data_IF_222824122110
#
_entry.id   IF_222824122110
#
_cell.length_a   1.000
_cell.length_b   1.000
_cell.length_c   1.000
_cell.angle_alpha   90.00
_cell.angle_beta   90.00
_cell.angle_gamma   90.00
#
_symmetry.space_group_name_H-M   'P 1'
#
loop_
_entity.id
_entity.type
_entity.pdbx_description
1 polymer ?
#
# COMPACT_ATOMS: atom_id res chain seq x y z
N UNK A 1 1.58 7.57 10.88
CA UNK A 1 0.16 7.23 11.14
C UNK A 1 -0.36 7.41 12.43
N UNK A 2 -1.22 7.71 12.94
CA UNK A 2 -1.54 7.64 14.81
C UNK A 2 -2.39 6.05 14.82
N UNK A 3 -2.11 5.28 15.61
CA UNK A 3 -2.44 4.24 16.05
C UNK A 3 -4.19 4.43 16.15
N UNK A 4 -5.62 4.16 15.58
CA UNK A 4 -7.22 3.91 15.72
C UNK A 4 -7.01 4.20 17.53
N UNK A 5 -6.65 3.33 18.09
CA UNK A 5 -6.52 3.36 20.14
C UNK A 5 -6.29 4.67 20.32
N UNK A 6 -5.08 5.23 20.09
CA UNK A 6 -4.54 6.05 20.63
C UNK A 6 -5.48 7.51 20.01
N UNK A 7 -5.43 7.65 18.99
CA UNK A 7 -6.21 8.28 18.22
C UNK A 7 -8.04 8.83 19.32
N UNK A 8 -8.52 7.82 19.02
CA UNK A 8 -9.44 7.72 20.12
C UNK A 8 -9.83 8.05 21.92
N UNK A 9 -7.85 7.46 22.18
CA UNK A 9 -7.64 7.71 23.60
C UNK A 9 -7.32 9.14 24.09
N UNK A 10 -6.34 9.38 23.19
CA UNK A 10 -5.66 11.19 23.07
C UNK A 10 -5.70 12.32 22.30
N UNK A 11 -6.72 11.57 21.17
CA UNK A 11 -6.60 13.10 20.04
C UNK A 11 -7.76 13.65 20.04
N UNK A 12 -8.71 12.51 19.33
CA UNK A 12 -10.01 12.69 19.20
C UNK A 12 -10.53 13.34 17.93
N UNK A 13 -9.70 14.58 17.55
CA UNK A 13 -9.79 15.57 16.55
C UNK A 13 -8.09 15.45 15.39
N UNK A 14 -8.38 16.07 14.84
CA UNK A 14 -7.17 16.25 14.13
C UNK A 14 -6.12 17.21 14.31
N UNK A 15 -6.48 18.42 15.04
CA UNK A 15 -5.57 19.26 15.86
C UNK A 15 -4.58 18.43 16.64
N UNK A 16 -5.41 18.06 17.99
CA UNK A 16 -4.32 17.23 19.06
C UNK A 16 -4.04 16.21 18.27
N UNK A 17 -4.42 15.40 17.19
CA UNK A 17 -3.27 14.28 16.56
C UNK A 17 -2.24 14.66 15.70
N UNK A 18 -2.31 16.13 15.40
CA UNK A 18 -0.82 16.74 14.80
C UNK A 18 0.21 17.33 15.55
N UNK A 19 -1.13 17.96 16.71
CA UNK A 19 0.51 18.43 18.16
C UNK A 19 0.71 17.42 18.98
N UNK A 20 0.21 15.99 18.59
CA UNK A 20 0.57 14.88 19.45
C UNK A 20 1.46 14.10 18.89
N UNK A 21 1.29 14.51 17.34
CA UNK A 21 2.47 14.54 16.15
C UNK A 21 4.07 14.88 16.45
N UNK A 22 4.03 16.16 16.97
CA UNK A 22 4.56 17.29 16.69
C UNK A 22 5.72 17.01 18.18
N UNK A 23 4.65 16.93 19.36
CA UNK A 23 5.38 16.23 19.97
C UNK A 23 6.06 14.73 20.50
N UNK A 24 5.61 13.40 20.04
CA UNK A 24 6.02 12.33 20.42
C UNK A 24 6.56 11.59 19.16
N UNK A 25 6.52 12.05 17.42
CA UNK A 25 6.86 11.12 16.35
C UNK A 25 8.55 11.32 16.61
N UNK A 26 8.96 12.54 16.47
CA UNK A 26 9.83 13.05 15.83
C UNK A 26 10.28 14.25 16.26
N UNK A 27 12.00 15.12 17.01
CA UNK A 27 11.80 16.68 17.07
C UNK A 27 11.95 17.13 15.85
N UNK A 28 12.12 16.24 14.77
CA UNK A 28 12.42 17.37 13.53
C UNK A 28 11.37 17.72 12.55
N UNK A 29 9.85 17.33 13.65
CA UNK A 29 8.50 17.91 12.87
C UNK A 29 8.64 19.55 13.61
N UNK A 30 9.15 19.21 14.10
CA UNK A 30 8.80 20.85 15.51
C UNK A 30 9.97 21.60 14.83
N UNK A 31 10.66 21.29 14.33
CA UNK A 31 11.98 22.01 14.04
C UNK A 31 11.77 22.65 12.78
N UNK A 32 11.10 21.95 11.74
CA UNK A 32 10.53 22.14 10.23
C UNK A 32 9.80 23.12 10.54
N UNK A 33 8.88 23.00 11.04
CA UNK A 33 7.37 23.91 11.18
C UNK A 33 7.57 24.91 12.18
N UNK A 34 8.77 25.52 12.73
CA UNK A 34 8.89 26.50 14.07
C UNK A 34 7.95 27.40 13.63
N UNK A 35 8.36 28.09 12.33
CA UNK A 35 8.03 29.10 12.20
C UNK A 35 6.72 28.98 10.65
N UNK A 36 6.22 27.89 10.55
CA UNK A 36 5.06 27.52 10.23
C UNK A 36 3.74 28.42 10.24
N UNK A 37 3.14 28.88 9.21
CA UNK A 37 1.89 28.99 9.51
C UNK A 37 0.74 28.08 8.51
N UNK A 38 -0.19 27.72 9.03
CA UNK A 38 -1.45 26.87 8.85
C UNK A 38 -2.30 27.70 7.94
N UNK A 39 -2.61 26.88 6.98
CA UNK A 39 -3.87 27.79 6.10
C UNK A 39 -4.63 26.69 5.80
N UNK A 40 -5.90 26.99 6.17
CA UNK A 40 -7.20 25.93 6.58
C UNK A 40 -7.03 25.17 7.64
N UNK A 41 -8.26 24.18 7.94
CA UNK A 41 -9.00 23.63 8.91
C UNK A 41 -8.40 22.18 8.45
N UNK A 42 -7.52 21.52 9.63
CA UNK A 42 -6.88 20.35 9.66
C UNK A 42 -7.91 18.86 9.38
N UNK A 43 -7.73 17.97 8.99
CA UNK A 43 -8.63 16.76 8.51
C UNK A 43 -8.08 15.59 9.38
N UNK A 44 -9.10 14.35 9.48
CA UNK A 44 -8.85 13.29 10.14
C UNK A 44 -9.69 12.35 8.97
N UNK A 45 -9.32 11.22 8.16
CA UNK A 45 -9.34 10.51 7.57
C UNK A 45 -9.31 9.13 8.28
N UNK A 46 -9.46 7.53 7.94
CA UNK A 46 -9.52 6.68 8.53
C UNK A 46 -8.19 6.00 7.22
N UNK A 47 -7.44 5.46 7.78
CA UNK A 47 -6.30 4.35 7.30
C UNK A 47 -6.07 2.82 7.55
N UNK A 48 -7.29 2.30 6.61
CA UNK A 48 -7.71 1.16 7.24
C UNK A 48 -6.89 0.47 5.68
N UNK A 49 -6.19 -0.57 5.87
CA UNK A 49 -6.12 -1.17 4.42
C UNK A 49 -7.44 -2.65 4.73
N UNK A 50 -7.75 -2.00 3.22
CA UNK A 50 -8.76 -3.26 2.41
C UNK A 50 -8.79 -4.40 1.65
N UNK A 51 -9.71 -5.37 1.33
CA UNK A 51 -9.65 -5.82 -0.06
C UNK A 51 -10.86 -6.31 -0.16
N UNK A 52 -11.73 -6.04 -0.97
CA UNK A 52 -12.83 -6.61 -1.67
C UNK A 52 -12.70 -7.88 -2.54
N UNK A 53 -13.50 -8.63 -2.25
CA UNK A 53 -13.50 -10.22 -3.28
C UNK A 53 -15.14 -11.00 -3.22
N UNK A 54 -15.76 -11.10 -4.27
CA UNK A 54 -15.19 -10.44 -5.35
C UNK A 54 -14.80 -8.87 -6.13
N UNK A 55 -14.31 -8.80 -6.68
CA UNK A 55 -14.20 -7.25 -7.26
C UNK A 55 -14.29 -7.23 -8.82
N UNK A 56 -14.70 -8.21 -9.55
CA UNK A 56 -15.24 -8.16 -10.68
C UNK A 56 -16.82 -9.22 -10.81
N UNK A 57 -17.21 -8.78 -11.96
CA UNK A 57 -18.34 -10.18 -12.35
C UNK A 57 -19.26 -9.61 -14.00
N UNK A 58 -20.11 -10.38 -14.07
CA UNK A 58 -20.40 -10.01 -15.06
C UNK A 58 -20.92 -8.64 -15.42
N UNK A 59 -20.70 -7.94 -16.49
CA UNK A 59 -21.09 -6.56 -16.55
C UNK A 59 -20.73 -5.42 -15.60
N UNK A 60 -19.49 -6.10 -14.55
CA UNK A 60 -18.99 -5.38 -13.91
C UNK A 60 -17.55 -5.68 -13.21
N UNK A 61 -16.40 -4.19 -12.92
CA UNK A 61 -15.67 -4.59 -12.33
C UNK A 61 -15.07 -3.21 -11.69
N UNK A 62 -14.24 -3.14 -10.66
CA UNK A 62 -13.56 -2.24 -9.44
C UNK A 62 -11.97 -1.88 -10.12
N UNK A 63 -11.97 -0.50 -9.82
CA UNK A 63 -10.55 -0.16 -10.18
C UNK A 63 -10.18 0.46 -8.57
N UNK A 64 -8.84 0.74 -8.52
CA UNK A 64 -8.17 1.57 -7.55
C UNK A 64 -8.61 1.38 -6.19
N UNK A 65 -8.68 1.98 -5.24
CA UNK A 65 -9.47 2.07 -4.11
C UNK A 65 -10.93 1.68 -4.20
N UNK A 66 -12.16 1.47 -5.13
CA UNK A 66 -12.89 0.87 -4.81
C UNK A 66 -13.23 -0.92 -4.50
N UNK A 67 -11.85 -1.21 -4.46
CA UNK A 67 -11.87 -2.37 -3.91
C UNK A 67 -10.70 -2.64 -3.15
N UNK A 68 -9.77 -1.86 -3.48
CA UNK A 68 -8.39 -2.61 -2.61
C UNK A 68 -7.98 -0.81 -2.05
N UNK A 69 -7.48 -0.69 -0.86
CA UNK A 69 -6.63 0.39 -0.18
C UNK A 69 -5.60 -0.61 0.75
N UNK A 70 -4.35 0.20 0.15
CA UNK A 70 -3.06 -0.30 0.89
C UNK A 70 -2.41 1.52 1.82
N UNK A 71 -1.90 1.20 3.04
CA UNK A 71 -1.14 2.14 4.38
C UNK A 71 -0.40 2.98 2.36
N UNK A 72 -0.59 4.37 2.91
CA UNK A 72 -0.37 5.07 2.23
C UNK A 72 1.28 5.41 2.49
N UNK A 73 2.04 4.88 3.19
CA UNK A 73 3.44 5.14 3.56
C UNK A 73 4.08 5.41 2.19
N UNK A 74 4.07 4.13 1.47
CA UNK A 74 4.64 4.05 0.15
C UNK A 74 4.35 5.48 -0.63
N UNK A 75 3.02 5.69 -1.17
CA UNK A 75 2.24 6.46 -2.37
C UNK A 75 1.87 5.78 -2.80
N UNK A 76 1.73 4.89 -3.55
CA UNK A 76 1.16 3.13 -3.90
C UNK A 76 -0.20 4.07 -4.66
N UNK A 77 -1.31 4.47 -3.90
CA UNK A 77 -2.50 4.69 -4.16
C UNK A 77 -2.83 4.96 -5.42
N UNK A 78 -2.20 6.50 -5.92
CA UNK A 78 -2.83 7.00 -7.24
C UNK A 78 -1.93 6.35 -8.56
N UNK A 79 -0.51 6.01 -8.22
CA UNK A 79 -0.24 5.56 -8.88
C UNK A 79 -0.67 3.79 -9.37
N UNK A 80 -1.33 3.28 -8.41
CA UNK A 80 -2.34 1.92 -8.90
C UNK A 80 -3.35 2.07 -9.23
N UNK A 81 -4.33 2.92 -9.30
CA UNK A 81 -5.50 3.75 -9.52
C UNK A 81 -5.73 3.42 -10.64
N UNK A 82 -4.15 4.24 -11.53
CA UNK A 82 -4.26 5.03 -12.67
C UNK A 82 -3.98 3.69 -13.79
N UNK A 83 -2.55 2.42 -13.10
CA UNK A 83 -2.21 1.27 -13.86
C UNK A 83 -3.34 0.49 -14.00
N UNK A 84 -4.56 0.31 -12.73
CA UNK A 84 -5.77 -0.87 -13.09
C UNK A 84 -6.81 0.32 -13.57
N UNK A 85 -7.17 1.01 -13.90
CA UNK A 85 -7.56 2.16 -14.66
C UNK A 85 -7.40 1.78 -16.48
N UNK A 86 -5.95 1.91 -16.70
CA UNK A 86 -5.54 1.42 -18.18
C UNK A 86 -5.95 -0.28 -18.09
N UNK A 87 -5.52 -0.89 -17.13
CA UNK A 87 -5.73 -2.46 -17.49
C UNK A 87 -7.23 -2.93 -17.53
N UNK A 88 -7.81 -2.21 -17.03
CA UNK A 88 -9.06 -2.58 -17.01
C UNK A 88 -9.61 -2.53 -18.09
N UNK A 89 -9.62 -1.29 -18.94
CA UNK A 89 -10.00 -0.53 -20.02
C UNK A 89 -9.33 -1.64 -21.17
N UNK A 90 -8.74 -2.31 -20.92
CA UNK A 90 -8.26 -3.61 -21.94
C UNK A 90 -8.95 -4.64 -21.60
N UNK A 91 -9.50 -4.85 -20.82
CA UNK A 91 -10.03 -6.45 -20.23
C UNK A 91 -12.10 -6.08 -20.54
N UNK A 92 -11.63 -4.61 -20.37
CA UNK A 92 -13.68 -4.17 -20.75
C UNK A 92 -13.39 -4.09 -22.61
N UNK A 93 -12.88 -3.95 -22.79
CA UNK A 93 -12.47 -4.03 -24.42
C UNK A 93 -12.46 -5.61 -25.04
N UNK A 94 -12.19 -6.13 -24.54
CA UNK A 94 -12.21 -7.99 -25.04
C UNK A 94 -13.22 -8.69 -24.67
N UNK A 95 -13.86 -8.07 -23.31
CA UNK A 95 -15.32 -8.85 -22.75
C UNK A 95 -16.05 -8.21 -23.58
N UNK A 96 -16.17 -6.96 -24.58
CA UNK A 96 -17.64 -6.66 -25.08
C UNK A 96 -16.89 -6.47 -26.59
N UNK A 97 -15.72 -7.54 -26.89
CA UNK A 97 -15.37 -7.74 -28.25
C UNK A 97 -15.59 -9.38 -28.43
N UNK A 98 -15.72 -10.43 -27.24
CA UNK A 98 -15.30 -11.36 -27.60
C UNK A 98 -16.87 -11.97 -27.17
N UNK A 99 -17.71 -10.82 -26.30
CA UNK A 99 -18.86 -11.47 -25.74
C UNK A 99 -18.82 -12.35 -24.12
N UNK A 100 -17.42 -12.30 -23.52
CA UNK A 100 -17.46 -13.12 -22.46
C UNK A 100 -16.55 -12.16 -21.69
N UNK A 101 -16.90 -12.17 -20.88
CA UNK A 101 -16.31 -11.00 -19.47
C UNK A 101 -15.50 -12.04 -18.52
N UNK A 102 -15.16 -13.70 -18.93
CA UNK A 102 -15.23 -14.29 -17.39
C UNK A 102 -13.38 -14.26 -17.53
N UNK A 103 -12.89 -14.63 -18.79
CA UNK A 103 -11.95 -14.51 -19.14
C UNK A 103 -10.93 -12.97 -19.39
N UNK A 104 -11.09 -11.82 -19.69
CA UNK A 104 -10.54 -10.80 -19.88
C UNK A 104 -10.74 -10.52 -17.96
N UNK A 105 -12.01 -10.42 -17.65
CA UNK A 105 -11.46 -9.90 -16.24
C UNK A 105 -11.03 -10.76 -14.90
N UNK A 106 -10.85 -12.27 -15.10
CA UNK A 106 -10.38 -12.69 -14.02
C UNK A 106 -8.72 -12.57 -14.75
N UNK A 107 -8.12 -12.37 -16.03
CA UNK A 107 -6.64 -11.97 -16.15
C UNK A 107 -6.36 -10.55 -15.57
N UNK A 108 -7.48 -9.51 -15.58
CA UNK A 108 -7.64 -8.47 -14.83
C UNK A 108 -7.53 -8.50 -13.47
N UNK A 109 -8.31 -9.41 -12.81
CA UNK A 109 -7.95 -9.60 -11.02
C UNK A 109 -6.62 -10.30 -10.79
N UNK A 110 -6.48 -11.10 -11.82
CA UNK A 110 -5.12 -12.25 -10.93
C UNK A 110 -3.77 -11.02 -11.55
N UNK A 111 -4.33 -10.66 -12.08
CA UNK A 111 -2.75 -8.86 -12.87
C UNK A 111 -2.61 -8.34 -11.57
N UNK A 112 -3.66 -7.39 -10.79
CA UNK A 112 -4.04 -6.19 -10.19
C UNK A 112 -3.70 -7.29 -8.43
N UNK A 113 -4.35 -8.55 -8.12
CA UNK A 113 -4.17 -9.60 -6.75
C UNK A 113 -2.31 -9.11 -6.89
N UNK A 114 -1.55 -9.86 -7.93
CA UNK A 114 -0.55 -9.82 -8.07
C UNK A 114 0.02 -8.68 -7.61
N UNK A 115 0.25 -7.78 -8.49
CA UNK A 115 1.12 -6.33 -8.20
C UNK A 115 0.53 -5.84 -6.74
N UNK A 116 -0.42 -5.46 -6.44
CA UNK A 116 -1.25 -4.97 -5.07
C UNK A 116 -0.75 -5.79 -3.62
N UNK A 117 -0.60 -7.30 -3.97
CA UNK A 117 -0.04 -8.11 -3.28
C UNK A 117 1.81 -7.85 -2.74
N UNK A 118 2.85 -7.50 -3.93
CA UNK A 118 3.69 -7.19 -3.61
C UNK A 118 4.25 -6.19 -3.02
N UNK A 119 3.29 -4.91 -3.31
CA UNK A 119 3.00 -3.62 -2.61
C UNK A 119 2.84 -3.71 -1.07
N UNK A 120 1.69 -4.33 -0.69
CA UNK A 120 1.32 -4.99 0.84
C UNK A 120 2.18 -5.50 1.39
N UNK A 121 3.06 -6.29 0.92
CA UNK A 121 4.23 -7.06 1.59
C UNK A 121 5.44 -6.52 1.84
N UNK A 122 6.00 -5.44 0.89
CA UNK A 122 6.45 -4.35 0.94
C UNK A 122 6.73 -3.65 2.30
N UNK A 123 4.98 -2.65 2.14
CA UNK A 123 4.72 -2.18 3.17
C UNK A 123 4.54 -3.08 5.00
N UNK A 124 4.17 -4.00 4.86
CA UNK A 124 4.07 -5.27 6.02
C UNK A 124 5.82 -5.55 6.77
N UNK A 125 6.40 -6.00 5.54
CA UNK A 125 7.85 -5.82 5.75
C UNK A 125 8.57 -5.02 6.32
N UNK A 126 8.11 -3.97 6.06
CA UNK A 126 8.86 -2.25 6.97
C UNK A 126 8.05 -2.08 8.14
N UNK A 127 7.17 -1.99 8.02
CA UNK A 127 6.70 -2.33 10.03
C UNK A 127 7.06 -3.46 10.45
N UNK A 128 7.06 -4.38 10.01
CA UNK A 128 8.02 -5.34 11.10
C UNK A 128 9.51 -4.99 11.19
N UNK A 129 10.13 -5.11 10.42
CA UNK A 129 11.79 -4.67 10.16
C UNK A 129 12.07 -3.59 9.63
N UNK A 130 11.41 -2.62 9.90
CA UNK A 130 11.77 -0.75 9.56
C UNK A 130 13.21 -0.84 9.70
N UNK A 131 13.90 -1.18 10.82
CA UNK A 131 15.75 -1.12 10.67
C UNK A 131 16.44 -2.15 9.78
N UNK A 132 15.80 -3.40 9.35
CA UNK A 132 16.60 -3.66 8.96
C UNK A 132 16.54 -3.74 7.03
N UNK A 133 15.38 -3.20 6.83
CA UNK A 133 14.42 -2.38 5.76
C UNK A 133 15.80 -1.39 5.14
N UNK A 134 16.11 -0.32 6.17
CA UNK A 134 17.23 0.75 5.58
C UNK A 134 18.81 -0.12 5.75
N UNK A 135 19.01 -1.24 6.28
CA UNK A 135 20.47 -1.82 6.21
C UNK A 135 20.13 -2.60 4.86
N UNK A 136 19.36 -2.93 4.18
CA UNK A 136 18.95 -4.03 3.45
C UNK A 136 19.26 -2.70 1.95
N UNK A 137 18.90 -1.49 2.09
CA UNK A 137 19.27 -0.59 0.94
C UNK A 137 20.85 -0.16 0.47
N UNK A 138 22.01 -1.09 1.64
CA UNK A 138 23.16 -1.01 1.34
C UNK A 138 23.60 -2.12 0.49
N UNK A 139 22.85 -2.66 0.46
CA UNK A 139 23.03 -4.43 -0.54
C UNK A 139 22.20 -3.57 -2.46
N UNK A 140 23.46 -3.66 -2.90
CA UNK A 140 23.30 -2.82 -4.24
C UNK A 140 22.24 -3.81 -4.88
N UNK A 141 22.31 -4.85 -5.23
CA UNK A 141 21.27 -5.75 -5.63
C UNK A 141 19.76 -5.53 -5.01
N UNK A 142 19.53 -5.55 -3.99
CA UNK A 142 17.74 -5.20 -3.31
C UNK A 142 17.28 -4.04 -3.63
N UNK A 143 18.64 -2.88 -3.55
CA UNK A 143 18.38 -1.48 -3.41
C UNK A 143 17.76 -1.30 -4.85
N UNK A 144 18.22 -1.41 -6.18
CA UNK A 144 17.58 -1.42 -7.42
C UNK A 144 16.20 -2.41 -7.47
N UNK A 145 16.21 -3.35 -6.95
CA UNK A 145 14.83 -3.63 -7.29
C UNK A 145 14.04 -3.14 -6.47
N UNK A 146 14.37 -2.54 -4.51
CA UNK A 146 13.20 -1.86 -3.84
C UNK A 146 12.59 -0.59 -4.53
N UNK A 147 13.88 0.65 -5.30
CA UNK A 147 13.42 1.16 -6.18
C UNK A 147 12.43 1.21 -7.02
N UNK A 148 12.55 0.01 -7.58
CA UNK A 148 11.60 0.05 -8.79
C UNK A 148 10.14 -0.45 -8.40
N UNK A 149 10.22 -0.98 -6.66
CA UNK A 149 9.04 -1.62 -6.22
C UNK A 149 8.07 -0.45 -5.70
N UNK A 150 9.18 0.39 -5.12
CA UNK A 150 8.86 1.90 -5.15
C UNK A 150 8.49 3.07 -5.91
N UNK A 151 8.72 3.01 -7.27
CA UNK A 151 8.68 3.26 -8.33
C UNK A 151 7.10 3.04 -8.69
N UNK A 152 6.44 1.73 -7.98
CA UNK A 152 5.07 1.39 -8.80
C UNK A 152 5.59 0.47 -10.04
N UNK A 153 7.03 -0.50 -9.85
CA UNK A 153 6.35 -1.32 -10.65
C UNK A 153 6.43 -2.89 -10.12
N UNK A 154 5.49 -2.93 -9.38
CA UNK A 154 4.90 -4.28 -8.70
C UNK A 154 4.55 -5.11 -9.45
N UNK A 155 3.90 -4.88 -10.51
CA UNK A 155 3.02 -5.75 -11.28
C UNK A 155 4.07 -6.38 -12.49
N UNK A 156 5.00 -6.59 -12.87
CA UNK A 156 6.03 -7.19 -13.86
C UNK A 156 7.14 -7.21 -12.59
N UNK A 157 7.16 -8.34 -11.62
CA UNK A 157 8.05 -9.25 -11.08
C UNK A 157 8.61 -10.37 -10.84
N UNK A 158 8.59 -11.46 -12.06
CA UNK A 158 8.89 -12.77 -11.92
C UNK A 158 10.45 -12.51 -11.97
N UNK A 159 11.15 -13.18 -11.10
CA UNK A 159 12.50 -13.55 -10.89
C UNK A 159 13.24 -13.02 -10.06
N UNK A 160 12.35 -11.66 -9.23
CA UNK A 160 12.93 -10.91 -8.54
C UNK A 160 13.24 -11.24 -6.87
N UNK A 161 14.19 -11.15 -6.64
CA UNK A 161 14.57 -11.43 -4.95
C UNK A 161 13.72 -10.91 -4.09
N UNK A 162 13.43 -9.45 -4.10
CA UNK A 162 12.91 -8.87 -2.99
C UNK A 162 11.54 -9.20 -2.60
N UNK A 163 10.32 -9.53 -4.08
CA UNK A 163 9.45 -10.03 -3.14
C UNK A 163 8.92 -11.39 -2.59
N UNK A 164 10.41 -12.38 -3.12
CA UNK A 164 10.29 -13.75 -2.26
C UNK A 164 10.73 -13.42 -0.80
N UNK A 165 11.87 -12.27 -0.61
CA UNK A 165 12.90 -12.05 0.84
C UNK A 165 11.42 -11.31 1.57
N UNK A 166 10.52 -11.01 0.93
CA UNK A 166 9.35 -9.92 1.55
C UNK A 166 8.40 -10.82 2.44
N UNK A 167 8.01 -11.97 1.54
CA UNK A 167 6.83 -12.86 1.73
C UNK A 167 7.74 -13.51 2.54
N UNK A 168 8.42 -14.58 3.00
CA UNK A 168 9.26 -15.48 3.32
C UNK A 168 9.23 -14.86 4.56
N UNK A 169 9.79 -13.87 4.87
CA UNK A 169 10.02 -12.97 6.31
C UNK A 169 8.82 -13.08 6.98
N UNK A 170 7.67 -12.53 6.56
CA UNK A 170 6.43 -12.33 6.81
C UNK A 170 5.62 -13.55 7.23
N UNK A 171 5.54 -14.24 6.31
CA UNK A 171 5.38 -15.98 6.87
C UNK A 171 5.96 -16.61 7.89
N UNK A 172 7.08 -16.20 8.17
CA UNK A 172 8.26 -16.67 9.21
C UNK A 172 7.62 -16.19 10.62
N UNK A 173 7.06 -14.67 10.47
CA UNK A 173 7.02 -13.68 11.23
C UNK A 173 5.49 -14.21 11.55
N UNK A 174 4.44 -14.73 11.31
CA UNK A 174 3.31 -15.09 11.79
C UNK A 174 3.24 -16.70 12.06
N UNK A 175 4.11 -17.57 11.52
CA UNK A 175 4.03 -18.72 11.82
C UNK A 175 4.72 -18.69 13.46
N UNK A 176 5.88 -17.53 13.68
CA UNK A 176 6.12 -17.44 15.27
C UNK A 176 5.07 -16.47 16.24
N UNK A 177 4.41 -16.00 15.90
CA UNK A 177 3.35 -15.90 16.54
C UNK A 177 2.23 -16.50 17.16
N UNK A 178 1.84 -17.28 16.17
CA UNK A 178 0.82 -17.85 16.25
C UNK A 178 1.37 -19.31 17.32
N UNK A 179 2.72 -19.77 17.37
CA UNK A 179 3.40 -20.75 18.00
C UNK A 179 3.29 -20.73 19.51
N UNK A 180 3.33 -19.09 20.05
CA UNK A 180 3.76 -18.62 21.24
C UNK A 180 2.14 -17.95 21.81
#
# INVERSE_FOLDING_TARGET
MIPKDLYYKECKNPDDAIEWGMQNISPEIRRRFQNAERIGDSQSMADFSYRIEPFVGDGWLCIGDAHRFLDPIFSYGVSFAMKEGIRAADAIKQAIDGNDWKTPFYAYRDWSNGGQQIAADLIRYFWIYPIFFGYQMQNPDLRDEVIRLLGGCCFDCEGWKAPTIFRNAIEEYDRKQMAG
#
